data_IF_925582232286
#
_entry.id   IF_925582232286
#
_cell.length_a   1.000
_cell.length_b   1.000
_cell.length_c   1.000
_cell.angle_alpha   90.00
_cell.angle_beta   90.00
_cell.angle_gamma   90.00
#
_symmetry.space_group_name_H-M   'P 1'
#
loop_
_entity.id
_entity.type
_entity.pdbx_description
1 polymer ?
#
# COMPACT_ATOMS: atom_id res chain seq x y z
N UNK A 1 19.55 26.51 -30.20
CA UNK A 1 19.05 25.46 -29.60
C UNK A 1 18.14 24.95 -28.28
N UNK A 2 17.12 25.15 -28.03
CA UNK A 2 16.34 24.78 -27.21
C UNK A 2 15.82 23.71 -26.82
N UNK A 3 17.15 23.11 -26.42
CA UNK A 3 17.03 21.53 -25.89
C UNK A 3 16.64 21.75 -24.22
N UNK A 4 16.01 22.02 -23.88
CA UNK A 4 16.04 21.45 -21.98
C UNK A 4 14.54 21.09 -21.47
N UNK A 5 12.94 21.00 -22.53
CA UNK A 5 12.09 20.44 -21.58
C UNK A 5 12.42 18.89 -20.78
N UNK A 6 13.07 18.20 -21.29
CA UNK A 6 13.07 16.51 -20.63
C UNK A 6 13.77 16.95 -19.35
N UNK A 7 14.68 17.88 -19.41
CA UNK A 7 15.65 18.13 -17.76
C UNK A 7 15.10 18.52 -16.76
N UNK A 8 13.59 19.19 -16.94
CA UNK A 8 12.95 19.88 -16.28
C UNK A 8 11.64 19.38 -15.63
N UNK A 9 11.57 18.07 -16.74
CA UNK A 9 10.33 17.23 -15.83
C UNK A 9 11.23 15.69 -15.41
N UNK A 10 12.75 15.45 -15.34
CA UNK A 10 13.38 14.46 -14.36
C UNK A 10 13.15 15.00 -13.43
N UNK A 11 13.90 16.62 -13.05
CA UNK A 11 14.64 17.13 -11.84
C UNK A 11 12.95 17.13 -10.72
N UNK A 12 11.98 17.90 -11.41
CA UNK A 12 10.51 18.08 -10.82
C UNK A 12 10.04 16.26 -10.37
N UNK A 13 10.46 15.41 -10.85
CA UNK A 13 9.96 14.16 -10.88
C UNK A 13 10.55 13.35 -9.40
N UNK A 14 12.23 13.77 -9.51
CA UNK A 14 12.97 13.20 -8.86
C UNK A 14 12.79 14.09 -7.49
N UNK A 15 12.36 15.66 -6.99
CA UNK A 15 11.89 16.17 -6.19
C UNK A 15 10.46 15.92 -5.89
N UNK A 16 9.46 14.91 -6.17
CA UNK A 16 8.40 14.47 -5.96
C UNK A 16 8.65 13.08 -5.36
N UNK A 17 9.70 12.46 -5.12
CA UNK A 17 9.85 11.50 -4.69
C UNK A 17 10.89 11.84 -3.43
N UNK A 18 12.00 12.92 -3.55
CA UNK A 18 13.03 13.09 -2.31
C UNK A 18 12.58 14.35 -2.01
N UNK A 19 13.07 14.30 -0.41
CA UNK A 19 13.08 15.58 0.26
C UNK A 19 11.91 15.34 1.21
N UNK A 20 11.04 16.65 2.04
CA UNK A 20 10.27 16.58 2.87
C UNK A 20 8.46 16.40 2.51
N UNK A 21 8.77 17.34 1.10
CA UNK A 21 7.55 17.14 0.41
C UNK A 21 7.49 15.88 -0.55
N UNK A 22 8.65 15.29 -1.14
CA UNK A 22 7.86 14.07 -1.75
C UNK A 22 7.74 13.11 -0.76
N UNK A 23 7.59 12.63 0.71
CA UNK A 23 6.88 12.09 1.34
C UNK A 23 5.38 11.18 0.77
N UNK A 24 5.34 11.93 0.66
CA UNK A 24 3.17 11.55 -0.57
C UNK A 24 3.73 10.67 -1.39
N UNK A 25 4.90 10.74 -2.22
CA UNK A 25 4.90 10.25 -3.24
C UNK A 25 5.59 8.63 -2.99
N UNK A 26 6.85 8.42 -2.24
CA UNK A 26 7.37 7.81 -1.06
C UNK A 26 6.58 6.34 -0.81
N UNK A 27 5.55 7.39 -0.15
CA UNK A 27 4.14 6.26 0.74
C UNK A 27 3.58 5.73 -0.51
N UNK A 28 2.93 6.32 -1.36
CA UNK A 28 2.19 5.73 -2.56
C UNK A 28 3.31 4.82 -3.11
N UNK A 29 4.62 4.97 -3.33
CA UNK A 29 5.25 3.93 -4.53
C UNK A 29 5.87 2.72 -2.97
N UNK A 30 5.88 2.93 -1.90
CA UNK A 30 6.34 1.57 -1.01
C UNK A 30 5.12 1.02 -0.53
N UNK A 31 3.91 1.94 -0.56
CA UNK A 31 2.46 0.70 -0.15
C UNK A 31 2.09 -0.21 -0.95
N UNK A 32 2.90 0.68 -2.87
CA UNK A 32 1.99 -0.16 -4.09
C UNK A 32 3.25 -1.39 -4.21
N UNK A 33 4.15 -1.45 -4.29
CA UNK A 33 5.02 -2.87 -4.19
C UNK A 33 4.91 -3.47 -2.68
N UNK A 34 5.13 -2.66 -1.51
CA UNK A 34 4.44 -4.10 -0.61
C UNK A 34 3.08 -4.63 -0.99
N UNK A 35 2.01 -4.09 -1.20
CA UNK A 35 1.06 -4.67 -1.43
C UNK A 35 1.23 -5.50 -2.72
N UNK A 36 1.90 -5.50 -3.75
CA UNK A 36 2.03 -6.11 -4.54
C UNK A 36 2.94 -7.38 -4.50
N UNK A 37 4.02 -7.60 -3.67
CA UNK A 37 4.88 -7.95 -3.04
C UNK A 37 3.53 -8.94 -1.97
N UNK A 38 3.36 -8.68 -0.97
CA UNK A 38 2.26 -8.89 -0.13
C UNK A 38 1.92 -10.37 -0.64
N UNK A 39 0.62 -9.68 -1.72
CA UNK A 39 -0.54 -10.25 -2.14
C UNK A 39 0.37 -11.51 -3.36
N UNK A 40 0.96 -11.13 -4.29
CA UNK A 40 1.22 -11.96 -5.21
C UNK A 40 2.62 -12.96 -4.66
N UNK A 41 3.17 -12.91 -4.01
CA UNK A 41 4.67 -13.51 -3.69
C UNK A 41 3.84 -13.96 -2.41
N UNK A 42 4.14 -13.26 -0.83
CA UNK A 42 4.07 -13.97 0.42
C UNK A 42 3.18 -14.33 0.85
N UNK A 43 1.76 -14.44 0.34
CA UNK A 43 0.49 -14.99 0.62
C UNK A 43 -0.09 -16.33 -1.04
N UNK A 44 0.69 -16.02 -1.84
CA UNK A 44 0.83 -17.20 -2.73
C UNK A 44 2.23 -18.14 -2.27
N UNK A 45 3.38 -17.59 -1.80
CA UNK A 45 4.21 -18.97 -1.18
C UNK A 45 3.95 -19.62 0.09
N UNK A 46 2.98 -18.94 0.66
CA UNK A 46 2.48 -19.55 2.09
C UNK A 46 1.65 -20.52 1.78
N UNK A 47 0.89 -20.22 0.63
CA UNK A 47 -0.79 -20.93 0.11
C UNK A 47 -0.26 -22.28 -0.26
N UNK A 48 0.85 -21.54 -1.30
CA UNK A 48 1.57 -23.08 -1.54
C UNK A 48 2.39 -23.80 -0.57
N UNK A 49 3.13 -23.43 0.38
CA UNK A 49 3.79 -24.53 1.26
C UNK A 49 2.68 -24.94 2.28
N UNK A 50 1.29 -24.29 2.17
CA UNK A 50 0.19 -25.16 3.24
C UNK A 50 -0.53 -25.85 2.67
N UNK A 51 -0.24 -25.77 1.30
CA UNK A 51 -1.12 -26.72 0.63
C UNK A 51 -2.59 -26.37 -0.14
N UNK A 52 -2.70 -25.31 0.45
CA UNK A 52 -3.69 -24.58 -0.43
C UNK A 52 -4.16 -23.88 -1.41
N UNK A 53 -2.79 -24.09 -2.56
CA UNK A 53 -3.09 -23.63 -3.86
C UNK A 53 -2.15 -24.92 -4.58
N UNK A 54 -2.31 -25.54 -5.47
CA UNK A 54 -2.13 -26.09 -6.07
C UNK A 54 -1.30 -25.56 -7.42
N UNK A 55 0.40 -26.17 -6.76
CA UNK A 55 1.45 -25.63 -8.05
C UNK A 55 1.34 -24.96 -9.13
N UNK A 56 0.61 -26.29 -9.92
CA UNK A 56 0.61 -24.89 -11.06
C UNK A 56 -0.82 -24.01 -11.54
N UNK A 57 -0.91 -23.85 -10.32
CA UNK A 57 -1.91 -22.72 -10.10
C UNK A 57 -1.46 -21.48 -10.01
N UNK A 58 -0.47 -21.59 -9.57
CA UNK A 58 0.08 -19.99 -9.07
C UNK A 58 0.60 -19.11 -9.76
N UNK A 59 1.16 -19.55 -10.89
CA UNK A 59 1.19 -18.65 -12.60
C UNK A 59 0.07 -17.84 -12.82
N UNK A 60 -1.09 -18.43 -12.59
CA UNK A 60 -2.01 -17.49 -12.71
C UNK A 60 -2.42 -17.01 -11.34
N UNK A 61 -2.58 -17.06 -10.24
CA UNK A 61 -2.95 -16.44 -9.18
C UNK A 61 -1.93 -15.52 -8.75
N UNK A 62 -0.34 -15.56 -8.81
CA UNK A 62 0.53 -14.74 -8.52
C UNK A 62 0.16 -13.12 -8.79
N UNK A 63 0.14 -13.33 -10.40
CA UNK A 63 0.05 -11.65 -11.43
C UNK A 63 -1.21 -11.29 -11.10
N UNK A 64 -2.12 -12.28 -10.53
CA UNK A 64 -3.64 -11.37 -10.28
C UNK A 64 -3.72 -10.82 -9.05
N UNK A 65 -3.08 -11.62 -8.22
CA UNK A 65 -2.93 -10.71 -6.55
C UNK A 65 -1.69 -10.20 -6.72
N UNK A 66 -0.81 -10.12 -7.10
CA UNK A 66 0.02 -8.84 -7.60
C UNK A 66 -0.21 -7.75 -8.25
N UNK A 67 -1.43 -7.45 -9.01
CA UNK A 67 -1.87 -6.62 -9.48
C UNK A 67 -3.05 -5.96 -8.46
N UNK A 68 -3.27 -6.70 -8.08
CA UNK A 68 -4.78 -6.55 -7.13
C UNK A 68 -3.84 -5.73 -5.58
N UNK A 69 -2.85 -6.78 -5.13
CA UNK A 69 -2.54 -6.11 -4.09
C UNK A 69 -1.56 -4.56 -4.36
N UNK A 70 -1.04 -4.64 -5.48
CA UNK A 70 -0.23 -3.43 -5.83
C UNK A 70 -1.21 -2.48 -6.18
N UNK A 71 -2.40 -2.51 -6.94
CA UNK A 71 -3.57 -1.23 -6.87
C UNK A 71 -4.04 -0.98 -5.21
N UNK A 72 -4.04 -1.84 -4.47
CA UNK A 72 -4.53 -1.46 -3.04
C UNK A 72 -3.40 -0.44 -2.28
N UNK A 73 -2.04 -1.43 -2.74
CA UNK A 73 -1.30 -0.32 -1.94
C UNK A 73 -0.94 0.75 -2.69
N UNK A 74 -0.81 1.22 -3.75
CA UNK A 74 -1.38 2.81 -4.23
C UNK A 74 -2.29 3.37 -3.69
N UNK A 75 -3.73 2.86 -3.50
CA UNK A 75 -4.77 4.01 -2.80
C UNK A 75 -4.57 3.79 -1.26
N UNK A 76 -3.67 3.16 -1.30
CA UNK A 76 -3.69 3.32 0.42
C UNK A 76 -2.56 4.37 0.72
N UNK A 77 -1.49 3.97 -0.13
CA UNK A 77 -0.37 4.85 0.04
C UNK A 77 -0.91 6.30 0.00
N UNK A 78 -1.70 6.41 -1.73
CA UNK A 78 -2.31 7.96 -1.98
C UNK A 78 -3.10 8.33 -0.74
N UNK A 79 -4.39 7.87 0.06
CA UNK A 79 -5.02 8.46 0.58
C UNK A 79 -3.97 8.64 2.21
N UNK A 80 -3.22 7.68 2.67
CA UNK A 80 -2.57 8.01 3.83
C UNK A 80 -1.32 8.79 3.54
N UNK A 81 -0.86 9.13 2.31
CA UNK A 81 0.05 10.50 1.93
C UNK A 81 -0.51 11.43 2.12
N UNK A 82 -1.98 11.47 1.54
CA UNK A 82 -2.71 12.85 1.12
C UNK A 82 -2.88 13.43 3.07
N UNK A 83 -3.55 12.45 3.61
CA UNK A 83 -4.28 12.57 5.04
C UNK A 83 -2.95 12.73 6.19
N UNK A 84 -1.51 12.24 5.87
CA UNK A 84 -0.14 12.32 6.66
C UNK A 84 0.79 13.39 6.10
N UNK A 85 0.17 14.19 4.92
CA UNK A 85 1.02 15.08 3.85
C UNK A 85 1.26 16.30 5.44
N UNK A 86 3.00 16.53 4.75
CA UNK A 86 3.95 17.36 5.38
C UNK A 86 3.02 19.02 5.60
N UNK A 87 3.11 19.82 6.59
CA UNK A 87 2.02 21.01 6.85
C UNK A 87 2.68 21.89 6.04
N UNK A 88 3.72 22.09 5.00
CA UNK A 88 3.82 23.40 4.19
C UNK A 88 3.29 22.66 2.83
N UNK A 89 2.57 21.54 3.28
CA UNK A 89 1.71 21.03 1.87
C UNK A 89 0.10 21.14 1.92
N UNK A 90 -0.56 21.85 1.16
CA UNK A 90 -1.85 22.22 0.75
C UNK A 90 -2.33 20.75 0.05
N UNK A 91 -3.71 20.13 0.94
CA UNK A 91 -4.37 19.14 0.54
C UNK A 91 -4.11 18.54 -1.46
N UNK A 92 -4.25 19.69 -2.07
CA UNK A 92 -4.08 19.66 -3.52
C UNK A 92 -2.50 19.39 -4.22
N UNK A 93 -2.04 20.12 -3.52
CA UNK A 93 -0.76 19.79 -3.92
C UNK A 93 -0.24 18.97 -3.49
N UNK A 94 -0.57 17.86 -2.02
CA UNK A 94 -0.10 16.24 -2.04
C UNK A 94 -0.70 15.56 -2.99
N UNK A 95 -2.08 15.81 -3.36
CA UNK A 95 -2.58 14.75 -4.31
C UNK A 95 -1.68 15.16 -5.94
N UNK A 96 -0.89 16.15 -6.20
CA UNK A 96 -0.31 16.32 -7.47
C UNK A 96 1.14 15.79 -7.65
N UNK A 97 1.47 15.56 -6.10
CA UNK A 97 2.33 14.72 -5.44
C UNK A 97 2.64 13.28 -6.12
N UNK A 98 1.86 12.77 -5.66
CA UNK A 98 1.10 11.43 -5.55
C UNK A 98 1.09 11.54 -7.27
N UNK A 99 0.36 11.98 -7.65
CA UNK A 99 0.24 12.31 -9.05
C UNK A 99 1.46 12.11 -9.89
N UNK A 100 2.29 12.62 -10.03
CA UNK A 100 3.37 12.88 -10.58
C UNK A 100 4.35 11.52 -10.17
N UNK A 101 4.25 10.81 -9.04
CA UNK A 101 5.18 10.11 -8.87
C UNK A 101 4.32 8.95 -9.11
N UNK A 102 3.48 8.96 -9.84
CA UNK A 102 2.74 7.60 -10.61
C UNK A 102 4.10 6.59 -11.72
N UNK A 103 4.68 7.84 -12.37
CA UNK A 103 5.68 8.11 -13.69
C UNK A 103 6.97 6.96 -12.68
N UNK A 104 6.88 7.00 -11.36
CA UNK A 104 7.91 6.12 -10.88
C UNK A 104 7.41 4.92 -10.52
N UNK A 105 5.84 4.35 -10.99
CA UNK A 105 5.46 3.35 -10.12
C UNK A 105 5.96 2.13 -11.22
N UNK A 106 5.94 2.35 -12.24
CA UNK A 106 6.31 1.59 -13.23
C UNK A 106 7.41 0.64 -13.04
N UNK A 107 8.55 0.99 -12.97
CA UNK A 107 9.91 0.69 -12.64
C UNK A 107 9.80 0.24 -11.16
N UNK A 108 9.44 0.73 -10.19
CA UNK A 108 9.20 0.27 -8.88
C UNK A 108 8.14 -1.43 -8.86
N UNK A 109 7.26 -1.15 -9.48
CA UNK A 109 6.47 -2.41 -9.61
C UNK A 109 7.18 -3.44 -10.49
N UNK A 110 7.74 -3.00 -11.56
CA UNK A 110 9.12 -4.20 -11.88
C UNK A 110 9.86 -4.56 -11.28
N UNK A 111 10.59 -4.05 -10.09
CA UNK A 111 11.02 -4.54 -9.19
C UNK A 111 11.02 -5.60 -8.10
N UNK A 112 9.41 -4.92 -7.79
CA UNK A 112 8.53 -5.65 -7.21
C UNK A 112 8.14 -6.82 -7.69
N UNK A 113 8.11 -6.98 -9.05
CA UNK A 113 7.38 -8.46 -9.72
C UNK A 113 8.62 -9.47 -9.91
N UNK A 114 9.89 -9.12 -9.90
CA UNK A 114 10.64 -10.18 -10.16
C UNK A 114 10.63 -10.29 -8.38
N UNK A 115 10.56 -9.60 -7.37
CA UNK A 115 10.98 -9.91 -6.26
C UNK A 115 9.78 -11.05 -5.94
N UNK A 116 8.61 -10.71 -6.10
CA UNK A 116 7.33 -11.61 -6.36
C UNK A 116 7.81 -13.13 -7.14
N UNK A 117 7.99 -12.92 -8.05
CA UNK A 117 8.33 -13.69 -8.75
C UNK A 117 9.47 -14.76 -8.49
N UNK A 118 10.52 -14.51 -7.75
CA UNK A 118 11.39 -15.04 -7.08
C UNK A 118 10.76 -16.01 -5.78
N UNK A 119 10.28 -15.20 -5.26
CA UNK A 119 8.89 -15.80 -3.88
C UNK A 119 7.86 -16.89 -4.45
N UNK A 120 7.73 -16.52 -5.64
CA UNK A 120 6.59 -17.79 -6.31
C UNK A 120 7.21 -18.99 -6.87
N UNK A 121 9.05 -19.05 -6.88
CA UNK A 121 9.47 -20.18 -7.00
C UNK A 121 9.64 -21.39 -5.85
N UNK A 122 8.63 -20.88 -4.91
CA UNK A 122 8.73 -22.15 -3.62
C UNK A 122 7.37 -22.92 -3.97
N UNK A 123 6.60 -22.44 -5.30
CA UNK A 123 6.40 -24.10 -5.96
C UNK A 123 7.46 -25.19 -6.36
N UNK A 124 8.25 -24.42 -7.05
CA UNK A 124 8.97 -25.30 -7.96
C UNK A 124 10.22 -25.70 -6.42
N UNK A 125 9.85 -25.46 -5.07
CA UNK A 125 10.91 -26.32 -4.17
C UNK A 125 9.78 -27.70 -3.79
N UNK A 126 8.57 -27.48 -3.77
CA UNK A 126 7.67 -28.53 -3.54
C UNK A 126 7.95 -29.62 -4.31
N UNK A 127 8.09 -29.63 -5.02
CA UNK A 127 8.70 -30.65 -6.43
C UNK A 127 9.86 -31.42 -6.94
N UNK A 128 10.67 -29.70 -6.33
CA UNK A 128 12.10 -30.19 -6.79
C UNK A 128 12.80 -29.64 -6.01
N UNK A 129 13.44 -29.55 -4.50
CA UNK A 129 14.51 -29.35 -3.75
C UNK A 129 15.51 -28.85 -4.00
N UNK A 130 16.04 -28.15 -5.13
CA UNK A 130 17.44 -28.48 -5.42
C UNK A 130 17.63 -26.51 -4.78
N UNK A 131 19.34 -26.74 -4.33
CA UNK A 131 19.90 -25.73 -3.70
C UNK A 131 19.26 -23.97 -3.97
N UNK A 132 19.85 -24.13 -5.17
CA UNK A 132 19.43 -22.94 -5.75
C UNK A 132 17.90 -22.63 -6.08
N UNK A 133 17.12 -23.05 -5.60
CA UNK A 133 16.06 -22.42 -5.81
C UNK A 133 15.50 -22.20 -4.61
N UNK A 134 16.02 -22.86 -3.43
CA UNK A 134 15.92 -22.62 -1.73
C UNK A 134 16.30 -21.26 -1.65
N UNK A 135 17.56 -20.74 -2.51
CA UNK A 135 18.43 -19.49 -2.26
C UNK A 135 17.84 -18.52 -3.12
N UNK A 136 17.05 -18.46 -4.03
CA UNK A 136 16.59 -17.80 -5.05
C UNK A 136 15.29 -17.35 -4.25
N UNK A 137 14.24 -18.22 -3.79
CA UNK A 137 12.93 -18.23 -3.21
C UNK A 137 13.65 -17.45 -1.96
N UNK A 138 14.43 -17.99 -1.03
CA UNK A 138 14.59 -17.35 0.26
C UNK A 138 15.45 -16.07 0.22
N UNK A 139 16.05 -15.77 -0.80
CA UNK A 139 16.62 -14.61 -1.21
C UNK A 139 15.38 -13.28 -1.15
N UNK A 140 14.51 -13.72 -2.46
CA UNK A 140 13.19 -12.92 -2.54
C UNK A 140 12.51 -12.73 -1.50
N UNK A 141 12.00 -13.65 -0.11
CA UNK A 141 11.48 -13.47 0.64
C UNK A 141 12.20 -12.57 1.45
N UNK A 142 13.61 -12.65 2.04
CA UNK A 142 14.12 -11.51 2.66
C UNK A 142 14.17 -10.34 1.94
N UNK A 143 14.57 -10.20 0.42
CA UNK A 143 14.18 -8.76 -0.23
C UNK A 143 12.49 -8.16 -0.03
N UNK A 144 11.71 -8.99 -0.05
CA UNK A 144 10.36 -9.01 0.05
C UNK A 144 10.07 -8.01 1.04
N UNK A 145 10.20 -8.96 2.58
CA UNK A 145 10.10 -8.37 4.09
C UNK A 145 11.16 -6.95 3.93
N UNK A 146 12.31 -6.56 3.55
CA UNK A 146 12.99 -5.48 3.93
C UNK A 146 11.91 -4.25 2.64
N UNK A 147 11.13 -4.79 1.88
CA UNK A 147 10.52 -3.77 1.01
C UNK A 147 9.00 -3.68 1.75
N UNK A 148 8.72 -4.48 2.24
CA UNK A 148 7.37 -4.43 3.21
C UNK A 148 7.59 -3.39 4.35
N UNK A 149 8.73 -4.03 5.44
CA UNK A 149 9.23 -3.04 6.47
C UNK A 149 9.63 -1.79 6.12
N UNK A 150 10.12 -1.41 4.80
CA UNK A 150 10.26 0.03 4.36
C UNK A 150 8.69 0.61 4.54
N UNK A 151 7.94 0.23 3.99
CA UNK A 151 6.55 1.12 3.76
C UNK A 151 5.65 1.16 5.03
N UNK A 152 6.12 -0.01 6.20
CA UNK A 152 5.50 -0.12 7.63
C UNK A 152 6.41 1.45 8.13
N UNK A 153 7.61 1.86 7.64
CA UNK A 153 8.63 2.91 8.40
C UNK A 153 7.82 4.02 7.57
N UNK A 154 7.51 4.14 7.14
CA UNK A 154 6.79 4.93 5.83
C UNK A 154 5.41 5.55 6.24
N UNK A 155 4.68 4.21 6.53
CA UNK A 155 3.57 4.31 7.11
C UNK A 155 3.44 5.37 8.86
N UNK A 156 4.39 4.42 9.39
CA UNK A 156 4.26 5.72 10.22
C UNK A 156 4.48 6.64 10.44
N UNK A 157 5.54 7.27 9.77
CA UNK A 157 6.15 8.20 9.83
C UNK A 157 4.85 9.79 8.96
N UNK A 158 4.12 9.00 8.31
CA UNK A 158 2.62 9.28 7.64
C UNK A 158 2.04 9.49 8.28
N UNK A 159 1.34 8.57 9.52
CA UNK A 159 0.90 8.54 10.69
C UNK A 159 1.31 8.97 11.96
N UNK A 160 2.39 9.27 12.01
CA UNK A 160 2.67 10.42 13.06
C UNK A 160 2.12 11.84 12.62
N UNK A 161 2.90 12.38 11.39
CA UNK A 161 2.26 13.36 10.65
C UNK A 161 0.77 13.84 11.04
N UNK A 162 0.03 12.88 10.27
CA UNK A 162 -1.83 12.87 10.55
C UNK A 162 -1.71 13.01 11.94
N UNK A 163 -1.68 12.00 12.95
CA UNK A 163 -1.44 12.84 14.52
C UNK A 163 -1.12 13.66 15.02
N UNK A 164 -0.31 14.34 14.85
CA UNK A 164 0.37 15.80 15.34
C UNK A 164 0.10 16.63 14.47
N UNK A 165 -1.11 17.00 13.32
CA UNK A 165 -2.12 17.50 12.94
C UNK A 165 -3.08 17.60 13.59
N UNK A 166 -4.22 16.02 13.47
CA UNK A 166 -5.45 16.08 14.19
C UNK A 166 -5.15 15.69 15.49
N UNK A 167 -4.98 16.40 16.30
CA UNK A 167 -4.87 16.54 17.59
C UNK A 167 -6.14 15.04 18.11
N UNK A 168 -7.06 15.64 17.64
CA UNK A 168 -8.73 15.20 18.20
C UNK A 168 -8.62 14.11 17.64
N UNK A 169 -7.99 13.24 16.33
CA UNK A 169 -8.01 11.56 15.81
C UNK A 169 -7.25 10.82 16.92
N UNK A 170 -6.58 11.50 18.16
CA UNK A 170 -5.73 10.53 18.21
C UNK A 170 -6.15 8.84 19.53
N UNK A 171 -7.55 9.39 19.62
CA UNK A 171 -8.50 8.16 20.07
C UNK A 171 -9.23 7.21 19.21
N UNK A 172 -9.69 7.88 18.05
CA UNK A 172 -10.32 6.98 16.40
C UNK A 172 -9.41 6.44 16.34
N UNK A 173 -7.73 6.69 15.86
CA UNK A 173 -7.42 5.66 14.86
C UNK A 173 -6.33 4.47 15.96
N UNK A 174 -6.00 4.48 17.00
CA UNK A 174 -6.05 3.32 17.38
C UNK A 174 -6.71 2.52 17.30
N UNK A 175 -8.16 2.69 18.17
CA UNK A 175 -9.05 2.01 17.77
C UNK A 175 -9.49 1.20 16.80
N UNK A 176 -9.84 2.04 16.08
CA UNK A 176 -9.77 1.46 14.48
C UNK A 176 -8.62 0.28 14.06
N UNK A 177 -7.64 0.99 14.08
CA UNK A 177 -6.29 0.07 14.00
C UNK A 177 -6.73 -1.73 14.96
N UNK A 178 -6.95 -1.26 15.84
CA UNK A 178 -7.30 -2.63 16.43
C UNK A 178 -8.43 -3.57 16.28
N UNK A 179 -9.43 -2.82 15.82
CA UNK A 179 -10.44 -3.05 15.32
C UNK A 179 -10.19 -4.20 14.09
N UNK A 180 -9.40 -3.37 12.76
CA UNK A 180 -8.90 -4.02 11.58
C UNK A 180 -7.85 -5.18 11.81
N UNK A 181 -6.91 -5.00 13.04
CA UNK A 181 -6.17 -6.07 13.17
C UNK A 181 -7.10 -7.64 13.58
N UNK A 182 -8.34 -7.08 14.64
CA UNK A 182 -9.24 -8.28 15.16
C UNK A 182 -9.73 -8.80 13.64
N UNK A 183 -10.34 -8.10 12.90
CA UNK A 183 -11.24 -8.49 11.76
C UNK A 183 -10.21 -9.44 10.93
N UNK A 184 -8.99 -8.86 10.69
CA UNK A 184 -7.95 -9.54 9.87
C UNK A 184 -7.55 -10.95 10.67
N UNK A 185 -6.95 -11.40 11.57
CA UNK A 185 -7.46 -12.47 12.98
C UNK A 185 -8.50 -13.41 12.64
N UNK A 186 -9.51 -12.65 12.64
CA UNK A 186 -10.89 -13.56 13.17
C UNK A 186 -10.98 -14.28 11.37
N UNK A 187 -10.14 -13.52 10.49
CA UNK A 187 -10.75 -14.10 9.13
C UNK A 187 -9.31 -14.68 8.83
N UNK A 188 -8.31 -14.86 9.26
CA UNK A 188 -6.92 -15.87 9.11
C UNK A 188 -7.66 -17.15 9.81
N UNK A 189 -8.66 -16.81 11.13
CA UNK A 189 -8.88 -18.25 11.79
C UNK A 189 -10.13 -18.70 11.24
N UNK A 190 -10.63 -18.21 10.28
CA UNK A 190 -12.04 -18.85 9.73
C UNK A 190 -11.20 -19.33 8.56
N UNK A 191 -10.92 -20.82 8.38
CA UNK A 191 -10.78 -21.65 7.21
C UNK A 191 -11.86 -22.41 6.72
N UNK A 192 -12.20 -21.68 6.08
CA UNK A 192 -13.73 -22.39 5.47
C UNK A 192 -13.31 -23.78 4.45
N UNK A 193 -13.56 -25.14 4.58
CA UNK A 193 -13.07 -26.39 3.90
C UNK A 193 -13.70 -25.94 2.38
N UNK A 194 -12.86 -26.09 1.45
CA UNK A 194 -13.54 -25.74 -0.01
C UNK A 194 -13.52 -27.42 -0.48
N UNK A 195 -14.39 -27.88 -0.55
CA UNK A 195 -14.78 -29.33 -1.17
C UNK A 195 -15.44 -29.17 -2.81
N UNK A 196 -14.21 -30.20 -3.67
CA UNK A 196 -14.42 -29.71 -5.14
C UNK A 196 -15.45 -29.11 -5.63
N UNK A 197 -15.76 -28.68 -6.98
CA UNK A 197 -16.50 -28.63 -8.05
C UNK A 197 -16.35 -27.30 -8.87
N UNK A 198 -16.44 -26.17 -7.98
CA UNK A 198 -17.02 -24.93 -8.52
C UNK A 198 -15.73 -23.84 -8.78
N UNK A 199 -16.06 -23.26 -9.88
CA UNK A 199 -15.08 -21.42 -9.22
C UNK A 199 -15.50 -20.79 -8.65
N UNK A 200 -15.77 -21.19 -7.45
CA UNK A 200 -16.29 -19.82 -6.16
C UNK A 200 -14.98 -19.34 -5.78
N UNK A 201 -14.98 -18.17 -5.68
CA UNK A 201 -14.32 -16.97 -5.13
C UNK A 201 -13.62 -17.63 -3.89
N UNK A 202 -12.59 -18.43 -4.22
CA UNK A 202 -11.65 -18.66 -3.02
C UNK A 202 -11.50 -18.28 -1.33
N UNK A 203 -11.46 -18.59 -0.60
CA UNK A 203 -11.26 -17.91 0.82
C UNK A 203 -10.34 -17.06 0.40
N UNK A 204 -8.87 -17.29 -0.20
CA UNK A 204 -8.15 -16.50 -0.74
C UNK A 204 -8.34 -15.23 -1.74
N UNK A 205 -9.46 -15.00 -2.23
CA UNK A 205 -10.35 -13.63 -2.98
C UNK A 205 -10.91 -13.45 -2.03
N UNK A 206 -12.10 -13.83 -0.81
CA UNK A 206 -12.31 -13.28 -0.38
C UNK A 206 -11.70 -13.00 0.81
N UNK A 207 -10.13 -13.24 1.18
CA UNK A 207 -9.48 -12.55 2.18
C UNK A 207 -8.68 -11.79 1.50
N UNK A 208 -8.34 -11.60 0.96
CA UNK A 208 -7.69 -10.26 -0.08
C UNK A 208 -8.78 -9.21 -0.24
N UNK A 209 -10.39 -9.40 -0.45
CA UNK A 209 -11.33 -8.79 -0.69
C UNK A 209 -11.47 -7.91 0.88
N UNK A 210 -11.53 -9.03 1.79
CA UNK A 210 -11.73 -8.28 3.13
C UNK A 210 -10.99 -7.80 4.11
N UNK A 211 -9.54 -8.39 3.66
CA UNK A 211 -8.54 -7.81 4.48
C UNK A 211 -7.87 -5.71 3.96
N UNK A 212 -7.91 -6.18 2.26
CA UNK A 212 -8.68 -5.03 1.53
C UNK A 212 -9.51 -4.07 1.93
N UNK A 213 -10.87 -4.32 1.60
CA UNK A 213 -12.16 -3.72 2.72
C UNK A 213 -11.96 -3.41 4.09
N UNK A 214 -11.22 -3.98 4.80
CA UNK A 214 -11.26 -3.66 6.04
C UNK A 214 -10.37 -2.31 6.50
N UNK A 215 -8.95 -2.75 5.96
CA UNK A 215 -8.15 -1.56 5.45
C UNK A 215 -8.42 -0.43 4.52
N UNK A 216 -9.25 -0.71 3.79
CA UNK A 216 -9.51 0.06 2.33
C UNK A 216 -10.90 0.86 2.62
N UNK A 217 -12.45 0.47 3.60
CA UNK A 217 -13.39 1.22 3.61
C UNK A 217 -13.16 1.54 5.41
N UNK A 218 -12.20 1.17 6.33
CA UNK A 218 -11.99 1.87 7.82
C UNK A 218 -11.58 3.25 7.87
N UNK A 219 -10.16 3.42 6.49
CA UNK A 219 -9.60 4.54 6.41
C UNK A 219 -10.19 5.17 5.36
N UNK A 220 -11.52 5.43 4.90
CA UNK A 220 -11.51 6.16 4.16
C UNK A 220 -13.61 6.85 5.31
N UNK A 221 -13.88 5.69 5.42
CA UNK A 221 -15.22 6.30 6.27
C UNK A 221 -14.91 6.86 8.23
N UNK A 222 -13.53 6.42 7.99
CA UNK A 222 -12.67 7.23 9.20
C UNK A 222 -12.74 8.99 9.11
N UNK A 223 -11.93 9.09 7.41
CA UNK A 223 -12.23 10.18 6.89
C UNK A 223 -13.55 11.13 6.53
N UNK A 224 -14.59 10.61 6.08
CA UNK A 224 -15.71 10.93 6.27
C UNK A 224 -16.47 10.80 7.35
N UNK A 225 -16.63 10.15 8.21
CA UNK A 225 -16.89 10.44 9.69
C UNK A 225 -16.57 11.06 10.64
N UNK A 226 -15.11 11.92 10.20
CA UNK A 226 -14.34 12.75 10.69
C UNK A 226 -14.56 14.18 10.53
N UNK A 227 -15.00 13.97 9.27
CA UNK A 227 -15.13 15.41 8.59
C UNK A 227 -16.98 15.98 8.74
N UNK A 228 -17.70 14.61 9.15
CA UNK A 228 -19.28 14.64 9.39
C UNK A 228 -19.03 14.74 10.80
N UNK A 229 -18.36 14.74 11.77
CA UNK A 229 -18.40 15.27 13.06
C UNK A 229 -17.75 16.41 13.86
N UNK A 230 -16.67 16.88 12.38
CA UNK A 230 -16.09 18.08 12.89
C UNK A 230 -16.25 19.03 11.33
N UNK A 231 -17.58 19.83 10.93
CA UNK A 231 -17.90 20.43 10.02
C UNK A 231 -16.83 21.30 10.63
N UNK A 232 -16.39 21.81 9.57
CA UNK A 232 -15.25 23.63 9.46
C UNK A 232 -15.93 24.46 9.92
N UNK A 233 -16.17 24.55 11.03
CA UNK A 233 -16.24 25.91 11.62
C UNK A 233 -15.37 26.93 10.62
N UNK A 234 -16.86 27.93 10.10
CA UNK A 234 -16.34 28.49 9.17
C UNK A 234 -15.16 29.56 9.16
N UNK A 235 -13.93 29.29 8.11
CA UNK A 235 -12.85 30.07 7.88
C UNK A 235 -13.71 31.42 7.64
N UNK A 236 -13.65 32.64 8.69
CA UNK A 236 -14.17 33.39 8.87
C UNK A 236 -12.75 34.26 8.77
N UNK A 237 -12.92 34.34 7.29
CA UNK A 237 -11.63 35.28 6.87
C UNK A 237 -12.18 36.72 7.34
N UNK A 238 -11.43 36.83 8.70
CA UNK A 238 -11.38 38.43 9.50
C UNK A 238 -11.01 39.42 7.86
N UNK A 239 -11.90 39.74 7.21
CA UNK A 239 -11.05 41.07 6.42
C UNK A 239 -10.85 42.27 7.34
N UNK A 240 -10.45 42.08 8.40
CA UNK A 240 -10.00 43.29 9.06
C UNK A 240 -8.89 43.56 8.98
N UNK A 241 -8.13 43.89 7.67
CA UNK A 241 -7.07 44.67 7.59
C UNK A 241 -7.48 45.48 6.24
N UNK A 242 -7.95 46.12 5.71
CA UNK A 242 -8.18 47.56 4.34
C UNK A 242 -8.71 48.34 5.33
N UNK A 243 -7.89 49.04 6.35
CA UNK A 243 -8.19 50.24 6.54
C UNK A 243 -6.98 50.47 7.57
N UNK A 244 -5.81 50.71 6.27
CA UNK A 244 -5.00 52.30 6.93
C UNK A 244 -4.33 52.77 5.72
N UNK A 245 -4.26 53.96 5.64
CA UNK A 245 -3.35 54.72 4.74
C UNK A 245 -3.20 54.10 2.97
#
# INVERSE_FOLDING_TARGET
>A
MRSLPAYRLTSRALEAVSGVNGACGRILLSFSAAGGIAGGGLMIGVFTLTGKVEPGFQLLAAPVLFILGALGGLFHGCVLGVAGRPRSLTAMGAWRYCGRSLLFLVPVLGIAWVITSGISLTAALVTHPRLMWIIAAGGSILFGLVVCGWAVVEGERALLRLVRRWRDARVGVPLLAGVAVVAFFVFLGRTVPVSRGDVVIGPLMAGVLAGGVTVWVGTPALLGLFRLLHPRDGVRVSHDGVSRS
#
